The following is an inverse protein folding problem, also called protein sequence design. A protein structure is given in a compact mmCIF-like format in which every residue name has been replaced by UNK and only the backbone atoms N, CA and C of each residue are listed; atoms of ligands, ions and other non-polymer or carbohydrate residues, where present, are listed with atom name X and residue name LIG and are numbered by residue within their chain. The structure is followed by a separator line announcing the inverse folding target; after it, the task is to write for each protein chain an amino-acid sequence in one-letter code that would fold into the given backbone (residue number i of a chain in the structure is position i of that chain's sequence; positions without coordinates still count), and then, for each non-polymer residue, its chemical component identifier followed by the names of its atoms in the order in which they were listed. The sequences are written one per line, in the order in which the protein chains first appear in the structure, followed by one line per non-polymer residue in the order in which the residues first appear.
data_IF_577896886208
#
_entry.id   IF_577896886208
#
_cell.length_a   1.000
_cell.length_b   1.000
_cell.length_c   1.000
_cell.angle_alpha   90.00
_cell.angle_beta   90.00
_cell.angle_gamma   90.00
#
_symmetry.space_group_name_H-M   'P 1'
#
loop_
_entity.id
_entity.type
_entity.pdbx_description
1 polymer ?
#
# COMPACT_ATOMS: atom_id res chain seq x y z
N UNK A 1 -71.92 -5.27 47.41
CA UNK A 1 -71.05 -4.20 46.85
C UNK A 1 -69.86 -4.22 48.27
N UNK A 2 -68.92 -4.94 47.32
CA UNK A 2 -67.42 -4.93 48.52
C UNK A 2 -66.63 -5.48 47.46
N UNK A 3 -64.92 -4.36 47.53
CA UNK A 3 -64.74 -4.21 46.80
C UNK A 3 -62.87 -5.09 46.57
N UNK A 4 -63.37 -5.76 44.84
CA UNK A 4 -62.09 -6.55 44.23
C UNK A 4 -60.58 -5.76 43.96
N UNK A 5 -61.26 -4.28 44.25
CA UNK A 5 -59.67 -3.82 43.77
C UNK A 5 -58.43 -3.18 45.04
N UNK A 6 -58.81 -4.09 45.85
CA UNK A 6 -57.71 -3.60 46.81
C UNK A 6 -56.15 -4.74 46.86
N UNK A 7 -56.46 -5.28 46.25
CA UNK A 7 -55.60 -6.90 46.63
C UNK A 7 -54.38 -6.72 45.18
N UNK A 8 -54.86 -6.36 44.41
CA UNK A 8 -53.99 -6.25 42.48
C UNK A 8 -53.32 -5.35 42.46
N UNK A 9 -53.57 -4.05 43.43
CA UNK A 9 -52.69 -2.89 42.88
C UNK A 9 -51.13 -2.74 43.19
N UNK A 10 -50.81 -3.87 44.39
CA UNK A 10 -49.58 -4.17 44.88
C UNK A 10 -48.67 -5.46 44.16
N UNK A 11 -49.92 -5.70 43.33
CA UNK A 11 -49.11 -7.07 42.72
C UNK A 11 -48.75 -6.68 41.61
N UNK A 12 -49.56 -5.54 41.39
CA UNK A 12 -49.16 -4.86 39.31
C UNK A 12 -48.28 -4.01 39.84
N UNK A 13 -47.77 -3.18 40.88
CA UNK A 13 -47.27 -1.97 40.91
C UNK A 13 -45.52 -3.18 41.25
N UNK A 14 -45.49 -4.19 41.98
CA UNK A 14 -44.20 -5.09 41.69
C UNK A 14 -43.96 -5.43 40.38
N UNK A 15 -45.08 -5.94 39.30
CA UNK A 15 -44.88 -6.96 38.21
C UNK A 15 -44.14 -4.92 37.29
N UNK A 16 -44.81 -3.77 37.51
CA UNK A 16 -43.99 -2.97 36.77
C UNK A 16 -42.82 -2.41 37.35
N UNK A 17 -42.46 -2.38 38.94
CA UNK A 17 -40.89 -2.22 39.35
C UNK A 17 -40.28 -2.97 38.41
N UNK A 18 -40.76 -4.73 38.59
CA UNK A 18 -39.42 -5.51 38.51
C UNK A 18 -39.34 -5.85 36.61
N UNK A 19 -40.27 -5.32 36.04
CA UNK A 19 -39.98 -4.64 34.32
C UNK A 19 -39.16 -3.43 34.63
N UNK A 20 -39.34 -2.73 35.24
CA UNK A 20 -38.65 -1.43 34.89
C UNK A 20 -37.12 -1.39 35.17
N UNK A 21 -36.89 -2.49 36.70
CA UNK A 21 -35.41 -2.77 36.96
C UNK A 21 -34.90 -3.76 36.12
N UNK A 22 -35.89 -4.58 35.20
CA UNK A 22 -34.92 -5.71 34.45
C UNK A 22 -34.62 -4.48 32.66
N UNK A 23 -35.80 -3.71 32.66
CA UNK A 23 -35.25 -2.69 31.56
C UNK A 23 -34.24 -1.96 31.88
N UNK A 24 -34.27 -1.26 32.98
CA UNK A 24 -33.44 -0.29 33.01
C UNK A 24 -31.74 -0.96 33.82
N UNK A 25 -31.89 -2.21 33.96
CA UNK A 25 -30.64 -3.21 33.82
C UNK A 25 -30.11 -3.61 32.60
N UNK A 26 -31.09 -4.10 31.83
CA UNK A 26 -31.02 -4.32 30.04
C UNK A 26 -30.45 -2.80 29.39
N UNK A 27 -30.73 -2.11 29.63
CA UNK A 27 -30.14 -0.50 28.77
C UNK A 27 -28.84 -0.69 29.89
N UNK A 28 -28.65 -0.26 31.02
CA UNK A 28 -27.50 -0.28 31.41
C UNK A 28 -26.17 -1.41 31.17
N UNK A 29 -26.86 -2.85 31.06
CA UNK A 29 -25.83 -3.91 30.21
C UNK A 29 -25.58 -3.17 28.84
N UNK A 30 -26.48 -2.59 28.12
CA UNK A 30 -26.71 -2.18 26.63
C UNK A 30 -25.72 -1.27 26.93
N UNK A 31 -25.74 -0.17 27.65
CA UNK A 31 -24.36 0.96 27.80
C UNK A 31 -23.13 0.73 28.12
N UNK A 32 -22.84 -0.29 29.34
CA UNK A 32 -21.77 -0.53 29.36
C UNK A 32 -21.34 -2.31 28.71
N UNK A 33 -22.10 -2.98 28.17
CA UNK A 33 -20.99 -3.77 27.31
C UNK A 33 -21.05 -2.86 25.71
N UNK A 34 -20.01 -2.32 25.43
CA UNK A 34 -19.74 -1.78 24.21
C UNK A 34 -19.89 -3.07 23.03
N UNK A 35 -20.78 -2.98 22.48
CA UNK A 35 -20.63 -4.12 21.07
C UNK A 35 -19.43 -3.69 20.55
N UNK A 36 -18.59 -4.00 20.75
CA UNK A 36 -17.06 -4.33 20.19
C UNK A 36 -16.43 -2.72 21.09
N UNK A 37 -15.73 -2.70 22.07
CA UNK A 37 -14.37 -2.03 22.64
C UNK A 37 -13.15 -2.97 21.66
N UNK A 38 -13.37 -3.18 20.33
CA UNK A 38 -12.39 -4.54 19.87
C UNK A 38 -11.41 -3.57 18.83
N UNK A 39 -10.72 -4.06 19.30
CA UNK A 39 -9.61 -3.63 18.06
C UNK A 39 -9.91 -3.85 16.97
N UNK A 40 -10.04 -2.67 16.17
CA UNK A 40 -10.55 -2.47 14.90
C UNK A 40 -9.10 -2.58 13.52
N UNK A 41 -9.07 -3.34 12.87
CA UNK A 41 -8.17 -3.08 12.15
C UNK A 41 -8.49 -2.07 10.63
N UNK A 42 -7.96 -1.25 10.52
CA UNK A 42 -8.02 -0.21 9.29
C UNK A 42 -7.25 -0.25 8.48
N UNK A 43 -7.47 -0.19 7.12
CA UNK A 43 -6.72 0.24 6.11
C UNK A 43 -6.99 1.04 5.33
N UNK A 44 -6.13 1.85 4.63
CA UNK A 44 -6.75 3.57 3.24
C UNK A 44 -6.76 3.01 1.62
N UNK A 45 -6.38 1.30 1.72
CA UNK A 45 -6.41 0.83 0.19
C UNK A 45 -7.29 -0.41 0.20
N UNK A 46 -9.06 -0.10 1.50
CA UNK A 46 -9.97 -0.99 1.17
C UNK A 46 -9.19 -3.01 0.75
N UNK A 47 -8.21 -2.95 1.94
CA UNK A 47 -8.00 -4.89 2.34
C UNK A 47 -7.16 -4.82 0.75
N UNK A 48 -5.83 -3.88 0.50
CA UNK A 48 -5.55 -4.16 -0.58
C UNK A 48 -3.48 -3.69 0.23
N UNK A 49 -2.45 -4.36 -0.36
CA UNK A 49 -1.43 -4.30 0.18
C UNK A 49 -0.39 -4.51 -1.47
N UNK A 50 0.21 -3.37 -1.50
CA UNK A 50 0.67 -3.48 -3.04
C UNK A 50 2.71 -3.50 -2.46
N UNK A 51 2.52 -4.55 -3.31
CA UNK A 51 4.52 -4.99 -3.35
C UNK A 51 5.35 -3.25 -3.52
N UNK A 52 5.04 -3.12 -4.24
CA UNK A 52 5.38 -2.17 -5.20
C UNK A 52 5.77 -0.67 -4.68
N UNK A 53 4.86 -0.21 -3.38
CA UNK A 53 4.73 0.56 -2.62
C UNK A 53 5.67 0.41 -1.68
N UNK A 54 5.62 -0.86 -0.84
CA UNK A 54 6.76 -1.14 0.33
C UNK A 54 8.12 -1.46 -0.20
N UNK A 55 8.16 -2.15 -1.58
CA UNK A 55 9.77 -2.21 -1.84
C UNK A 55 10.59 -0.89 -2.55
N UNK A 56 9.37 0.13 -2.59
CA UNK A 56 9.88 1.35 -3.31
C UNK A 56 10.06 2.56 -1.93
N UNK A 57 9.37 2.32 -1.13
CA UNK A 57 9.38 3.24 0.12
C UNK A 57 10.11 2.71 1.40
N UNK A 58 10.85 1.41 1.24
CA UNK A 58 11.08 0.98 2.19
C UNK A 58 12.84 1.23 2.97
N UNK A 59 13.03 2.26 2.03
CA UNK A 59 14.48 2.66 2.40
C UNK A 59 14.89 4.52 2.65
N UNK A 60 13.20 4.58 1.84
CA UNK A 60 13.01 6.50 1.59
C UNK A 60 12.58 6.98 2.83
N UNK A 61 12.11 8.14 3.12
CA UNK A 61 11.66 9.40 3.99
C UNK A 61 9.87 9.18 3.46
N UNK A 62 9.98 8.77 2.21
CA UNK A 62 9.19 9.58 1.57
C UNK A 62 7.34 8.62 1.83
N UNK A 63 6.24 9.28 2.23
CA UNK A 63 5.21 8.76 3.00
C UNK A 63 4.06 9.23 1.69
N UNK A 64 4.39 8.42 0.30
CA UNK A 64 2.77 8.26 -0.35
C UNK A 64 1.34 7.81 -0.05
N UNK A 65 1.56 7.00 0.39
CA UNK A 65 0.19 6.55 1.49
C UNK A 65 0.28 7.52 2.77
N UNK A 66 -0.50 8.35 2.95
CA UNK A 66 -1.15 9.26 4.19
C UNK A 66 -2.20 8.44 4.80
N UNK A 67 -1.94 8.59 6.29
CA UNK A 67 -3.45 8.25 6.81
C UNK A 67 -4.70 9.23 6.76
N UNK A 68 -6.00 9.50 6.66
CA UNK A 68 -6.63 10.84 6.74
C UNK A 68 -6.41 11.41 8.26
N UNK A 69 -6.11 10.53 8.98
CA UNK A 69 -5.83 11.49 10.44
C UNK A 69 -4.86 11.56 10.86
N UNK A 70 -4.83 13.14 11.41
CA UNK A 70 -3.35 13.63 11.40
C UNK A 70 -2.80 13.43 12.75
N UNK A 71 -3.49 12.47 13.64
CA UNK A 71 -3.17 11.07 14.86
C UNK A 71 -2.62 10.12 14.58
N UNK A 72 -1.98 9.91 13.93
CA UNK A 72 -1.36 8.48 14.51
C UNK A 72 -0.32 8.29 14.85
N UNK A 73 0.31 7.01 15.39
CA UNK A 73 1.69 6.71 15.90
C UNK A 73 2.20 5.44 15.09
N UNK A 74 3.58 5.57 14.78
CA UNK A 74 4.40 4.43 14.26
C UNK A 74 4.51 4.65 12.83
N UNK A 75 4.32 3.78 11.93
CA UNK A 75 4.88 4.04 10.21
C UNK A 75 4.10 3.96 9.54
N UNK A 76 3.06 4.75 8.95
CA UNK A 76 1.91 4.33 7.94
C UNK A 76 2.44 3.42 6.74
N UNK A 77 3.67 3.54 6.27
CA UNK A 77 3.68 2.60 4.91
C UNK A 77 3.34 1.45 5.35
N UNK A 78 3.61 0.62 6.44
CA UNK A 78 2.68 -0.86 6.35
C UNK A 78 1.28 -0.75 5.74
N UNK A 79 0.53 0.31 5.83
CA UNK A 79 -0.97 0.13 5.03
C UNK A 79 -1.47 -0.58 6.06
N UNK A 80 -1.38 -1.47 7.35
CA UNK A 80 -1.61 -2.16 8.28
C UNK A 80 -1.81 -1.07 9.86
N UNK A 81 -3.13 -0.38 10.09
CA UNK A 81 -3.51 0.20 10.68
C UNK A 81 -4.59 -0.20 11.98
N UNK A 82 -3.74 -0.19 13.34
CA UNK A 82 -4.72 -0.26 14.07
C UNK A 82 -5.70 0.89 14.53
N UNK A 83 -6.66 0.48 15.23
CA UNK A 83 -7.83 1.91 15.72
C UNK A 83 -8.00 0.97 17.36
N UNK A 84 -7.20 2.14 18.13
CA UNK A 84 -7.65 1.90 19.61
C UNK A 84 -7.87 2.61 20.44
N UNK A 85 -8.29 2.57 21.88
CA UNK A 85 -9.25 3.61 22.32
C UNK A 85 -8.53 3.75 23.88
N UNK A 86 -7.66 4.68 24.54
CA UNK A 86 -6.55 4.28 25.86
C UNK A 86 -7.27 4.27 26.49
N UNK A 87 -7.19 3.63 27.58
CA UNK A 87 -8.53 3.28 28.70
C UNK A 87 -7.78 4.85 30.05
N UNK A 88 -6.03 4.58 29.77
CA UNK A 88 -5.46 5.91 30.75
C UNK A 88 -4.74 6.68 30.16
N UNK A 89 -4.31 7.92 30.70
CA UNK A 89 -3.33 8.54 30.15
C UNK A 89 -1.64 7.96 30.38
N UNK A 90 -1.21 8.04 29.66
CA UNK A 90 0.60 7.15 28.99
C UNK A 90 0.46 5.63 29.30
N UNK A 91 -1.09 4.82 28.72
CA UNK A 91 -1.26 3.79 28.54
C UNK A 91 -0.36 2.98 27.76
N UNK A 92 0.86 2.09 28.42
CA UNK A 92 1.57 1.09 27.38
C UNK A 92 0.52 0.35 26.86
N UNK A 93 0.81 0.17 24.98
CA UNK A 93 0.19 -0.57 24.10
C UNK A 93 1.10 -1.42 23.38
N UNK A 94 1.45 -2.81 23.66
CA UNK A 94 2.09 -3.64 23.28
C UNK A 94 1.33 -4.26 22.14
N UNK A 95 1.88 -4.44 20.86
CA UNK A 95 1.39 -5.08 19.76
C UNK A 95 1.86 -6.17 19.27
N UNK A 96 1.72 -7.42 19.16
CA UNK A 96 2.44 -8.67 18.47
C UNK A 96 1.76 -8.75 16.95
N UNK A 97 1.98 -8.96 15.72
CA UNK A 97 1.59 -9.48 14.56
C UNK A 97 2.54 -11.02 14.41
N UNK A 98 1.64 -11.53 13.69
CA UNK A 98 1.81 -13.31 13.24
C UNK A 98 2.51 -13.11 12.37
N UNK A 99 3.06 -14.30 11.97
CA UNK A 99 4.15 -14.09 10.86
C UNK A 99 3.26 -14.71 9.58
N UNK A 100 3.50 -14.47 8.33
CA UNK A 100 2.56 -14.69 7.14
C UNK A 100 3.87 -15.06 6.62
N UNK A 101 3.50 -15.13 5.14
CA UNK A 101 4.28 -15.90 4.20
C UNK A 101 5.08 -14.04 3.48
N UNK A 102 4.37 -13.05 4.04
CA UNK A 102 5.29 -11.89 3.26
C UNK A 102 5.77 -11.15 4.60
N UNK A 103 5.43 -11.37 5.95
CA UNK A 103 6.03 -10.42 6.63
C UNK A 103 6.30 -11.81 8.16
N UNK A 104 7.65 -11.05 8.50
CA UNK A 104 8.01 -12.22 10.03
C UNK A 104 6.94 -12.09 11.40
N UNK A 105 7.30 -12.44 11.94
CA UNK A 105 6.43 -12.31 13.90
C UNK A 105 7.29 -10.82 13.71
N UNK A 106 6.28 -9.66 15.04
CA UNK A 106 7.28 -8.44 15.00
C UNK A 106 6.08 -8.01 16.41
N UNK A 107 7.24 -7.22 16.74
CA UNK A 107 6.50 -6.71 17.82
C UNK A 107 6.86 -5.25 18.33
N UNK A 108 5.67 -4.40 18.63
CA UNK A 108 5.65 -2.89 18.78
C UNK A 108 5.37 -2.69 19.85
N UNK A 109 6.15 -1.66 20.25
CA UNK A 109 5.79 -0.73 21.58
C UNK A 109 4.96 0.70 21.39
N UNK A 110 4.02 1.31 21.71
CA UNK A 110 3.70 2.60 21.64
C UNK A 110 3.03 2.73 23.16
N UNK A 111 3.14 4.41 23.32
CA UNK A 111 2.78 4.74 24.69
C UNK A 111 1.44 5.51 23.91
N UNK A 112 0.28 5.62 24.74
CA UNK A 112 -0.67 6.16 24.27
C UNK A 112 -1.25 7.78 25.21
N UNK A 113 -0.41 8.98 24.82
CA UNK A 113 -0.59 10.17 26.18
C UNK A 113 -1.80 10.20 26.25
N UNK A 114 -3.10 10.59 25.76
CA UNK A 114 -4.38 10.75 26.58
C UNK A 114 -5.38 9.99 26.99
N UNK A 115 -6.27 10.57 28.04
CA UNK A 115 -7.15 9.05 28.03
C UNK A 115 -8.18 9.26 27.75
N UNK A 116 -8.89 8.35 27.11
CA UNK A 116 -10.46 8.09 26.63
C UNK A 116 -10.13 8.75 25.00
N UNK A 117 -9.08 9.08 24.65
CA UNK A 117 -8.77 9.49 23.55
C UNK A 117 -8.39 8.17 22.53
N UNK A 118 -9.14 7.89 21.16
CA UNK A 118 -8.85 6.93 20.12
C UNK A 118 -7.62 7.54 19.37
N UNK A 119 -6.94 6.18 19.06
CA UNK A 119 -5.67 6.70 18.32
C UNK A 119 -5.61 5.56 17.30
N UNK A 120 -5.25 5.69 15.74
CA UNK A 120 -4.53 4.92 14.83
C UNK A 120 -3.00 4.96 14.70
N UNK A 121 -2.85 3.41 14.85
CA UNK A 121 -1.39 2.81 15.95
C UNK A 121 -1.06 1.92 14.38
N UNK A 122 -0.01 2.09 13.63
CA UNK A 122 0.94 1.64 12.52
C UNK A 122 1.97 0.96 13.54
N UNK A 123 1.66 -0.98 13.38
CA UNK A 123 2.77 -1.81 13.77
C UNK A 123 3.84 -1.90 12.95
N UNK A 124 4.91 -2.01 13.31
CA UNK A 124 6.47 -2.29 12.77
C UNK A 124 6.11 -3.59 11.63
N UNK A 125 6.41 -3.76 10.74
CA UNK A 125 6.13 -5.21 9.85
C UNK A 125 7.54 -5.27 9.33
N UNK A 126 7.96 -6.87 9.76
CA UNK A 126 9.30 -7.08 9.22
C UNK A 126 9.24 -7.69 7.64
N UNK A 127 8.55 -6.88 6.83
CA UNK A 127 8.70 -7.44 5.71
C UNK A 127 9.66 -8.56 4.56
N UNK A 128 9.18 -9.56 4.44
CA UNK A 128 9.52 -10.77 3.66
C UNK A 128 9.78 -9.82 1.85
N UNK A 129 10.94 -9.16 1.95
CA UNK A 129 11.43 -8.63 0.48
C UNK A 129 10.88 -9.67 -0.36
N UNK A 130 11.66 -10.50 -0.40
CA UNK A 130 11.79 -11.44 -1.39
C UNK A 130 10.38 -12.11 -2.12
N UNK A 131 9.73 -12.45 -0.99
CA UNK A 131 8.28 -13.15 -1.19
C UNK A 131 7.47 -12.04 -1.84
N UNK A 132 7.30 -10.45 -1.50
CA UNK A 132 7.01 -9.30 -2.24
C UNK A 132 7.46 -9.35 -3.86
N UNK A 133 8.27 -9.25 -4.03
CA UNK A 133 8.82 -9.58 -5.40
C UNK A 133 8.66 -10.24 -6.42
N UNK A 134 8.36 -11.89 -5.90
CA UNK A 134 8.08 -12.80 -6.42
C UNK A 134 6.44 -12.91 -6.50
N UNK A 135 6.21 -12.61 -5.76
CA UNK A 135 4.42 -12.19 -6.04
C UNK A 135 3.68 -11.67 -6.78
N UNK A 136 3.57 -12.93 -8.13
CA UNK A 136 3.55 -11.96 -9.50
C UNK A 136 1.41 -12.26 -9.87
N UNK A 137 0.77 -12.63 -8.90
CA UNK A 137 0.02 -12.99 -8.49
C UNK A 137 -1.25 -12.25 -6.96
N UNK A 138 -2.24 -12.03 -8.12
CA UNK A 138 -3.26 -11.05 -6.18
C UNK A 138 -3.27 -12.69 -5.70
N UNK A 139 -3.06 -13.02 -4.08
CA UNK A 139 -3.11 -13.95 -3.61
C UNK A 139 -3.47 -13.06 -1.82
N UNK A 140 -4.51 -13.85 -1.18
CA UNK A 140 -5.03 -13.43 -0.02
C UNK A 140 -4.22 -13.86 1.09
N UNK A 141 -3.96 -12.70 1.84
CA UNK A 141 -3.26 -12.89 3.24
C UNK A 141 -3.82 -12.58 4.58
N UNK A 142 -4.31 -13.29 5.67
CA UNK A 142 -4.81 -13.88 6.68
C UNK A 142 -3.99 -12.87 7.81
N UNK A 143 -3.40 -11.77 8.30
CA UNK A 143 -3.22 -11.18 9.33
C UNK A 143 -3.95 -11.07 10.30
N UNK A 144 -3.01 -11.21 11.42
CA UNK A 144 -3.72 -11.74 12.89
C UNK A 144 -2.44 -10.92 13.74
N UNK A 145 -3.26 -9.96 14.39
CA UNK A 145 -2.64 -9.13 15.44
C UNK A 145 -3.81 -9.29 16.99
N UNK A 146 -2.55 -9.32 17.55
CA UNK A 146 -2.56 -9.13 19.49
C UNK A 146 -2.23 -7.69 19.84
N UNK A 147 -2.61 -6.72 20.81
CA UNK A 147 -2.49 -5.72 21.43
C UNK A 147 -2.67 -6.16 22.56
N UNK A 148 -1.33 -5.74 23.55
CA UNK A 148 -2.20 -5.84 25.13
C UNK A 148 -2.05 -4.45 25.46
N UNK A 149 -2.97 -3.71 26.53
CA UNK A 149 -2.45 -2.72 27.13
C UNK A 149 -2.43 -3.05 28.20
N UNK A 150 -1.58 -1.83 29.18
CA UNK A 150 -1.14 -2.16 30.38
C UNK A 150 -0.95 -3.40 30.82
N UNK A 151 -0.31 -4.38 30.10
CA UNK A 151 -0.45 -5.76 30.53
C UNK A 151 -1.38 -6.55 31.22
N UNK A 152 -2.86 -5.44 30.82
CA UNK A 152 -4.31 -6.29 31.64
C UNK A 152 -5.01 -6.96 30.89
N UNK A 153 -5.30 -5.98 29.46
CA UNK A 153 -6.31 -6.43 28.84
C UNK A 153 -6.05 -7.11 27.35
N UNK A 154 -5.65 -8.11 26.59
CA UNK A 154 -5.97 -8.60 25.63
C UNK A 154 -6.50 -8.42 24.61
N UNK A 155 -6.57 -7.71 23.44
CA UNK A 155 -7.41 -7.62 22.26
C UNK A 155 -6.80 -8.53 21.20
N UNK A 156 -7.59 -8.89 20.49
CA UNK A 156 -7.24 -9.56 19.49
C UNK A 156 -8.14 -9.24 17.92
N UNK A 157 -7.65 -9.02 16.91
CA UNK A 157 -8.34 -9.03 15.59
C UNK A 157 -7.62 -9.74 14.49
N UNK A 158 -8.15 -9.98 13.51
CA UNK A 158 -7.90 -10.73 12.25
C UNK A 158 -8.76 -10.12 11.19
N UNK A 159 -7.71 -9.38 9.85
CA UNK A 159 -8.51 -9.39 8.66
C UNK A 159 -8.09 -9.87 7.36
N UNK A 160 -8.61 -10.03 6.15
CA UNK A 160 -7.93 -11.28 5.60
C UNK A 160 -7.68 -9.85 4.43
N UNK A 161 -6.48 -9.61 4.31
CA UNK A 161 -5.54 -8.64 2.52
C UNK A 161 -6.07 -10.12 1.69
N UNK A 162 -6.07 -8.91 0.79
CA UNK A 162 -5.05 -8.66 -1.17
C UNK A 162 -4.08 -8.14 -1.45
N UNK A 163 -2.78 -9.45 -1.34
CA UNK A 163 -1.50 -8.65 -1.69
C UNK A 163 -1.24 -8.98 -3.25
N UNK A 164 -1.16 -7.87 -3.73
CA UNK A 164 -1.08 -7.31 -5.03
C UNK A 164 -0.34 -7.96 -5.99
N UNK A 165 -0.01 -8.51 -7.27
CA UNK A 165 1.22 -8.62 -8.01
C UNK A 165 2.00 -7.49 -7.98
N UNK A 166 3.39 -7.45 -8.08
CA UNK A 166 4.11 -7.08 -7.99
C UNK A 166 4.04 -5.71 -9.52
N UNK A 167 3.41 -6.61 -10.49
CA UNK A 167 2.98 -5.71 -11.66
C UNK A 167 2.16 -5.02 -11.65
N UNK A 168 0.78 -4.49 -10.17
CA UNK A 168 -0.24 -3.92 -9.84
C UNK A 168 0.45 -2.41 -9.35
N UNK A 169 0.61 -1.46 -9.99
CA UNK A 169 1.10 0.02 -9.64
C UNK A 169 -0.31 0.22 -9.15
N UNK A 170 0.05 1.20 -7.67
CA UNK A 170 -0.75 2.09 -7.21
C UNK A 170 -1.10 3.56 -7.90
N UNK A 171 -2.12 3.83 -8.73
CA UNK A 171 -2.38 5.10 -9.41
C UNK A 171 -2.88 6.40 -8.66
N UNK A 172 -3.84 5.57 -7.41
CA UNK A 172 -4.16 6.69 -6.21
C UNK A 172 -5.36 6.08 -5.84
N UNK A 173 -5.50 6.06 -4.57
CA UNK A 173 -7.11 5.66 -3.92
C UNK A 173 -7.56 7.35 -3.13
N UNK A 174 -9.11 6.96 -2.94
CA UNK A 174 -9.52 7.29 -1.77
C UNK A 174 -9.98 7.03 -0.41
N UNK A 175 -9.16 8.26 0.13
CA UNK A 175 -8.79 7.82 1.71
C UNK A 175 -10.21 7.42 2.37
N UNK A 176 -10.29 7.40 3.64
CA UNK A 176 -11.60 7.49 4.39
C UNK A 176 -12.45 8.93 4.76
N UNK A 177 -11.96 9.86 4.40
CA UNK A 177 -12.74 11.20 4.35
C UNK A 177 -13.31 11.75 2.57
N UNK A 178 -13.00 10.88 1.94
CA UNK A 178 -13.48 10.96 0.52
C UNK A 178 -12.91 11.51 -0.65
N UNK A 179 -11.36 11.68 -0.47
CA UNK A 179 -10.66 12.52 -0.59
C UNK A 179 -9.76 11.41 -1.61
N UNK A 180 -9.47 12.14 -3.03
CA UNK A 180 -8.54 10.79 -3.86
C UNK A 180 -7.11 11.68 -3.16
N UNK A 181 -6.14 10.91 -2.99
CA UNK A 181 -4.57 11.40 -3.20
C UNK A 181 -3.85 10.04 -4.44
N UNK A 182 -3.36 11.09 -5.13
CA UNK A 182 -2.99 10.04 -6.57
C UNK A 182 -1.05 10.09 -6.08
N UNK A 183 -1.10 8.79 -6.51
CA UNK A 183 0.12 7.82 -6.23
C UNK A 183 1.22 7.24 -7.42
N UNK A 184 1.19 8.42 -8.45
CA UNK A 184 1.31 8.13 -9.78
C UNK A 184 2.86 8.19 -9.95
N UNK A 185 3.69 8.67 -8.69
CA UNK A 185 5.07 8.82 -8.64
C UNK A 185 5.42 6.80 -8.14
N UNK A 186 4.67 6.05 -8.20
CA UNK A 186 4.79 4.59 -8.05
C UNK A 186 5.22 4.28 -9.38
N UNK A 187 5.00 4.94 -10.67
CA UNK A 187 6.00 4.44 -11.82
C UNK A 187 7.25 4.17 -11.74
N UNK A 188 7.74 5.20 -10.52
CA UNK A 188 9.09 5.26 -11.12
C UNK A 188 10.02 4.24 -10.54
N UNK A 189 9.31 3.58 -8.91
CA UNK A 189 9.52 1.96 -8.55
C UNK A 189 9.68 1.10 -10.15
N UNK A 190 9.05 1.08 -11.25
CA UNK A 190 9.63 0.08 -12.29
C UNK A 190 10.66 0.42 -13.06
N UNK A 191 11.46 1.57 -12.63
CA UNK A 191 13.06 1.99 -13.19
C UNK A 191 13.38 1.26 -12.58
N UNK A 192 14.72 -0.22 -13.14
CA UNK A 192 15.31 -0.96 -12.65
C UNK A 192 16.32 -0.56 -13.73
N UNK A 193 17.58 0.38 -13.33
CA UNK A 193 18.82 0.41 -14.12
C UNK A 193 20.02 -0.46 -13.74
N UNK A 194 19.41 -1.73 -12.69
CA UNK A 194 20.45 -2.59 -12.54
C UNK A 194 20.06 -3.78 -12.96
N UNK A 195 19.03 -4.09 -13.43
CA UNK A 195 18.65 -5.06 -14.19
C UNK A 195 19.28 -5.48 -15.17
N UNK A 196 19.44 -7.43 -14.68
CA UNK A 196 21.09 -8.06 -15.63
C UNK A 196 20.89 -8.04 -16.71
N UNK A 197 19.42 -7.96 -17.34
CA UNK A 197 19.25 -8.25 -18.94
C UNK A 197 19.63 -6.96 -20.00
N UNK A 198 19.57 -5.54 -18.86
CA UNK A 198 20.82 -4.42 -19.89
C UNK A 198 21.40 -4.48 -20.07
N UNK A 199 22.42 -5.45 -19.96
CA UNK A 199 23.61 -5.94 -20.92
C UNK A 199 23.52 -6.27 -22.08
N UNK A 200 22.87 -7.27 -22.54
CA UNK A 200 22.04 -7.66 -23.55
C UNK A 200 21.83 -6.53 -24.78
N UNK A 201 21.04 -5.68 -24.02
CA UNK A 201 20.42 -4.65 -24.58
C UNK A 201 21.59 -3.26 -24.75
N UNK A 202 22.56 -3.01 -24.35
CA UNK A 202 23.67 -2.15 -24.37
C UNK A 202 24.75 -2.93 -25.33
N UNK A 203 24.70 -4.03 -25.61
CA UNK A 203 25.42 -4.97 -26.25
C UNK A 203 25.23 -4.57 -27.50
N UNK A 204 23.49 -5.02 -27.64
CA UNK A 204 23.34 -5.08 -29.06
C UNK A 204 23.04 -3.24 -30.34
N UNK A 205 23.43 -2.51 -28.63
CA UNK A 205 23.27 -0.74 -29.22
C UNK A 205 24.75 -0.61 -29.73
N UNK A 206 25.94 -1.53 -29.29
CA UNK A 206 27.03 -1.30 -29.57
C UNK A 206 27.32 -1.83 -30.92
N UNK A 207 26.17 -3.17 -31.27
CA UNK A 207 27.01 -3.70 -32.47
C UNK A 207 25.87 -3.43 -33.50
N UNK A 208 25.04 -2.58 -33.19
CA UNK A 208 24.57 -1.25 -34.29
C UNK A 208 25.39 -0.48 -34.93
N UNK A 209 26.54 -0.19 -33.96
CA UNK A 209 27.72 0.64 -34.80
C UNK A 209 27.36 2.03 -34.91
N UNK A 210 25.52 2.69 -34.04
CA UNK A 210 25.56 3.74 -34.42
C UNK A 210 26.08 4.27 -32.84
N UNK A 211 26.61 4.04 -32.22
CA UNK A 211 27.42 4.48 -30.90
C UNK A 211 29.06 3.59 -30.62
N UNK A 212 30.18 3.88 -30.30
CA UNK A 212 31.10 2.78 -30.41
C UNK A 212 31.62 2.72 -29.24
N UNK A 213 30.39 3.58 -27.89
CA UNK A 213 30.30 3.36 -26.45
C UNK A 213 29.76 4.19 -25.36
N UNK A 214 29.23 4.04 -24.66
CA UNK A 214 28.10 5.23 -24.15
C UNK A 214 28.74 5.67 -22.85
N UNK A 215 28.71 7.42 -23.18
CA UNK A 215 29.69 8.21 -22.69
C UNK A 215 28.71 9.31 -21.51
N UNK A 216 27.68 8.64 -21.43
CA UNK A 216 26.42 9.28 -20.62
C UNK A 216 26.66 10.81 -21.03
N UNK A 217 26.49 11.63 -19.66
CA UNK A 217 26.74 13.11 -19.97
C UNK A 217 28.39 13.85 -20.37
N UNK A 218 29.14 12.36 -20.31
CA UNK A 218 30.92 13.07 -20.08
C UNK A 218 31.62 13.59 -21.68
N UNK A 219 30.56 13.40 -22.63
CA UNK A 219 30.86 14.28 -23.68
C UNK A 219 30.95 15.57 -23.81
N UNK A 220 29.97 16.59 -22.79
CA UNK A 220 29.54 17.30 -22.69
C UNK A 220 28.86 18.14 -24.45
N UNK A 221 28.76 16.59 -24.89
CA UNK A 221 27.73 17.05 -25.96
C UNK A 221 26.53 16.90 -26.14
N UNK A 222 25.37 17.21 -26.24
CA UNK A 222 23.86 16.98 -26.53
C UNK A 222 23.68 16.08 -27.34
N UNK A 223 24.46 16.66 -28.83
CA UNK A 223 23.99 15.59 -29.79
C UNK A 223 24.72 14.12 -29.72
N UNK A 224 26.14 13.66 -28.58
CA UNK A 224 26.13 12.42 -28.25
C UNK A 224 25.22 11.96 -27.29
N UNK A 225 24.36 12.56 -26.55
CA UNK A 225 23.78 12.38 -25.57
C UNK A 225 22.38 11.60 -26.93
N UNK A 226 22.04 12.47 -27.70
CA UNK A 226 21.01 11.85 -28.09
C UNK A 226 21.33 10.67 -29.33
N UNK A 227 22.34 10.98 -29.67
CA UNK A 227 23.09 9.01 -30.35
C UNK A 227 23.02 8.30 -29.84
N UNK A 228 23.05 7.90 -28.04
CA UNK A 228 22.99 6.98 -27.57
C UNK A 228 21.79 6.82 -26.67
N UNK A 229 21.10 7.53 -26.76
CA UNK A 229 19.37 7.60 -26.53
C UNK A 229 19.23 7.05 -28.11
N UNK A 230 19.07 7.30 -29.21
CA UNK A 230 18.46 6.77 -30.20
C UNK A 230 19.38 5.19 -30.56
N UNK A 231 20.47 5.00 -30.54
CA UNK A 231 21.06 3.77 -30.51
C UNK A 231 20.30 2.63 -29.64
N UNK A 232 19.54 2.90 -28.44
CA UNK A 232 18.66 2.60 -27.28
C UNK A 232 17.53 2.04 -28.07
N UNK A 233 17.03 3.18 -28.21
CA UNK A 233 15.30 3.49 -29.66
C UNK A 233 15.54 2.23 -30.50
N UNK A 234 16.28 2.33 -31.74
CA UNK A 234 16.93 1.91 -32.65
C UNK A 234 16.93 -0.05 -32.45
N UNK A 235 17.77 -0.32 -30.82
CA UNK A 235 17.44 -1.84 -30.85
C UNK A 235 16.48 -2.52 -30.34
N UNK A 236 15.69 -1.83 -29.47
CA UNK A 236 14.12 -2.02 -29.17
C UNK A 236 13.77 -1.97 -30.05
N UNK A 237 13.73 -0.95 -31.15
CA UNK A 237 12.73 -1.54 -32.61
C UNK A 237 12.85 -2.74 -33.50
N UNK A 238 14.50 -2.60 -33.44
CA UNK A 238 14.72 -4.11 -34.26
C UNK A 238 14.25 -5.48 -32.95
N UNK A 239 14.44 -5.22 -32.19
CA UNK A 239 13.53 -6.23 -31.27
C UNK A 239 12.02 -6.66 -31.56
N UNK A 240 11.49 -5.53 -32.06
CA UNK A 240 10.24 -6.02 -32.75
C UNK A 240 9.40 -5.47 -31.78
N UNK A 241 9.70 -4.83 -30.51
CA UNK A 241 8.09 -4.13 -29.81
C UNK A 241 7.28 -3.73 -30.33
N UNK A 242 5.95 -4.39 -29.89
CA UNK A 242 4.87 -3.87 -30.13
C UNK A 242 3.96 -3.24 -28.96
N UNK A 243 2.55 -2.07 -29.37
CA UNK A 243 2.34 -1.68 -28.72
C UNK A 243 0.63 -2.89 -28.13
N UNK A 244 0.83 -2.75 -26.93
CA UNK A 244 -0.17 -3.41 -26.26
C UNK A 244 -0.89 -2.94 -25.54
N UNK A 245 -2.00 -2.07 -24.93
CA UNK A 245 -3.33 -1.88 -24.56
C UNK A 245 -4.07 -2.05 -23.47
N UNK A 246 -3.27 -3.54 -23.19
CA UNK A 246 -3.85 -4.19 -21.81
C UNK A 246 -3.11 -3.51 -20.35
N UNK A 247 -3.98 -3.18 -19.85
CA UNK A 247 -3.42 -2.41 -18.69
C UNK A 247 -4.23 -3.06 -17.37
N UNK A 248 -5.63 -3.62 -17.79
CA UNK A 248 -6.33 -4.07 -16.77
C UNK A 248 -5.57 -4.82 -15.58
N UNK A 249 -5.77 -4.32 -14.27
CA UNK A 249 -5.87 -4.79 -12.95
C UNK A 249 -7.16 -5.91 -12.95
N UNK A 250 -6.31 -7.20 -12.21
CA UNK A 250 -7.67 -8.17 -11.67
C UNK A 250 -8.45 -7.39 -10.45
N UNK A 251 -7.80 -6.05 -10.15
CA UNK A 251 -8.96 -5.42 -8.86
C UNK A 251 -10.08 -5.03 -8.94
N UNK A 252 -11.21 -5.17 -8.54
CA UNK A 252 -12.75 -4.53 -8.37
C UNK A 252 -12.53 -3.80 -7.05
N UNK A 253 -12.26 -2.41 -7.25
CA UNK A 253 -12.51 -1.55 -6.02
C UNK A 253 -13.19 0.00 -6.47
N UNK A 254 -14.09 0.29 -5.60
CA UNK A 254 -14.19 1.92 -5.67
C UNK A 254 -13.22 2.78 -4.87
N UNK A 255 -12.38 2.21 -4.07
CA UNK A 255 -11.32 2.47 -3.69
C UNK A 255 -10.25 3.13 -3.71
N UNK A 256 -9.70 1.90 -4.62
CA UNK A 256 -8.62 2.13 -4.81
C UNK A 256 -8.07 1.99 -6.72
N UNK A 257 -7.14 2.50 -7.07
CA UNK A 257 -7.52 2.59 -9.00
C UNK A 257 -5.91 2.25 -9.01
N UNK A 258 -5.76 1.25 -9.97
CA UNK A 258 -4.03 0.79 -10.16
C UNK A 258 -4.57 0.43 -11.90
N UNK A 259 -3.03 0.80 -12.06
CA UNK A 259 -2.81 -0.75 -13.51
C UNK A 259 -1.77 -1.17 -13.41
N UNK A 260 -1.92 -2.31 -14.41
CA UNK A 260 -0.78 -3.00 -14.64
C UNK A 260 0.12 -2.51 -15.41
N UNK A 261 1.47 -3.08 -14.69
CA UNK A 261 2.95 -2.01 -15.28
C UNK A 261 3.90 -4.28 -15.22
N UNK A 262 4.45 -4.18 -16.79
CA UNK A 262 5.04 -4.80 -16.86
C UNK A 262 6.74 -4.49 -16.19
N UNK A 263 7.29 -5.96 -15.89
CA UNK A 263 8.59 -5.84 -15.44
C UNK A 263 9.31 -5.35 -16.37
N UNK A 264 10.56 -5.38 -16.11
CA UNK A 264 11.67 -5.01 -16.98
C UNK A 264 12.03 -6.06 -17.89
N UNK A 265 11.89 -7.39 -17.05
CA UNK A 265 12.12 -8.45 -17.20
C UNK A 265 10.88 -8.96 -18.30
N UNK A 266 9.42 -8.79 -18.37
CA UNK A 266 8.64 -8.90 -18.75
C UNK A 266 8.35 -8.00 -19.73
N UNK A 267 8.82 -6.82 -19.87
CA UNK A 267 8.70 -6.54 -21.43
C UNK A 267 9.70 -6.96 -21.88
N UNK A 268 10.49 -7.20 -21.84
CA UNK A 268 11.84 -7.80 -22.74
C UNK A 268 11.56 -9.17 -23.33
N UNK A 269 10.78 -9.91 -22.54
CA UNK A 269 10.67 -11.27 -22.99
C UNK A 269 9.13 -11.43 -24.22
N UNK A 270 8.05 -10.84 -23.49
CA UNK A 270 6.74 -10.39 -24.39
C UNK A 270 6.81 -9.44 -25.47
N UNK A 271 8.09 -8.46 -25.14
CA UNK A 271 7.98 -7.45 -26.62
C UNK A 271 6.65 -6.87 -26.86
N UNK A 272 5.95 -6.82 -25.94
CA UNK A 272 4.66 -6.10 -25.72
C UNK A 272 4.21 -5.07 -24.52
N UNK A 273 4.59 -3.94 -25.08
CA UNK A 273 4.28 -2.87 -24.00
C UNK A 273 2.90 -1.84 -23.97
N UNK A 274 3.02 -1.23 -23.09
CA UNK A 274 2.36 -0.02 -23.09
C UNK A 274 2.89 1.46 -22.82
N UNK A 275 1.90 2.27 -22.66
CA UNK A 275 2.82 3.74 -22.66
C UNK A 275 3.48 3.61 -21.57
N UNK A 276 2.98 3.02 -20.03
CA UNK A 276 3.57 2.90 -19.25
C UNK A 276 5.11 2.44 -18.88
N UNK A 277 4.77 0.68 -19.57
CA UNK A 277 5.75 -0.02 -19.70
C UNK A 277 6.92 0.31 -20.42
N UNK A 278 6.79 0.87 -22.06
CA UNK A 278 7.83 1.30 -22.51
C UNK A 278 8.10 2.79 -21.61
N UNK A 279 7.91 3.41 -20.82
CA UNK A 279 8.36 4.53 -20.46
C UNK A 279 9.17 3.89 -19.44
N UNK A 280 8.86 2.99 -18.59
CA UNK A 280 9.05 2.40 -17.85
C UNK A 280 10.66 1.60 -18.00
N UNK A 281 10.58 0.89 -18.97
CA UNK A 281 11.64 0.30 -19.80
C UNK A 281 13.04 1.26 -20.25
N UNK A 282 12.34 2.21 -21.10
CA UNK A 282 13.24 2.90 -21.60
C UNK A 282 14.07 3.79 -20.74
N UNK A 283 13.21 4.35 -19.45
CA UNK A 283 14.12 5.38 -18.65
C UNK A 283 14.73 3.89 -17.71
N UNK A 284 14.81 2.69 -17.73
CA UNK A 284 15.61 1.79 -16.63
C UNK A 284 17.08 1.77 -17.64
N UNK A 285 17.16 1.91 -19.45
CA UNK A 285 17.90 1.53 -19.86
C UNK A 285 18.90 3.00 -20.23
N UNK A 286 18.27 4.08 -20.00
CA UNK A 286 18.61 5.45 -19.72
C UNK A 286 19.74 5.39 -18.44
N UNK A 287 19.09 5.57 -17.80
CA UNK A 287 19.60 5.45 -16.43
C UNK A 287 21.12 4.57 -15.97
N UNK A 288 20.86 3.38 -16.81
CA UNK A 288 22.45 2.72 -16.67
C UNK A 288 23.05 3.10 -17.86
N UNK A 289 22.93 4.05 -18.66
CA UNK A 289 24.17 4.50 -19.24
C UNK A 289 24.11 6.19 -18.51
N UNK A 290 24.10 6.70 -17.42
CA UNK A 290 23.97 7.52 -16.54
C UNK A 290 23.04 8.81 -17.76
N UNK A 291 22.11 8.63 -17.81
CA UNK A 291 21.47 9.45 -19.06
C UNK A 291 20.17 9.42 -17.76
N UNK A 292 19.62 10.74 -17.27
CA UNK A 292 18.55 10.84 -16.15
C UNK A 292 17.29 10.78 -17.08
N UNK A 293 16.33 9.77 -17.04
CA UNK A 293 15.07 10.16 -17.62
C UNK A 293 14.28 10.91 -16.59
N UNK A 294 13.18 11.34 -17.22
CA UNK A 294 12.01 12.39 -16.33
C UNK A 294 10.68 11.15 -17.30
N UNK A 295 9.95 10.76 -16.23
CA UNK A 295 8.68 10.44 -16.19
C UNK A 295 7.54 11.60 -16.48
N UNK A 296 7.08 11.27 -17.72
CA UNK A 296 5.66 12.66 -17.86
C UNK A 296 4.22 12.08 -17.87
N UNK A 297 3.55 12.15 -17.21
CA UNK A 297 2.68 11.67 -16.84
C UNK A 297 0.95 12.57 -17.45
N UNK A 298 0.15 12.48 -18.02
CA UNK A 298 -1.14 12.70 -18.15
C UNK A 298 -2.06 12.30 -18.15
N UNK A 299 -3.55 12.60 -18.32
CA UNK A 299 -4.52 11.67 -18.50
C UNK A 299 -4.46 10.39 -19.32
N UNK A 300 -4.47 9.27 -19.25
CA UNK A 300 -4.66 8.06 -20.00
C UNK A 300 -3.22 8.27 -20.81
N UNK A 301 -2.11 8.50 -20.77
CA UNK A 301 -0.88 8.25 -21.80
C UNK A 301 0.52 8.99 -20.40
N UNK A 302 1.51 8.19 -20.63
CA UNK A 302 2.85 8.26 -20.04
C UNK A 302 3.54 8.31 -20.90
N UNK A 303 5.02 9.39 -20.74
CA UNK A 303 6.00 9.49 -21.95
C UNK A 303 7.37 9.60 -21.21
N UNK A 304 7.77 9.34 -21.56
CA UNK A 304 9.57 9.14 -21.32
C UNK A 304 10.56 10.33 -21.94
N UNK A 305 10.92 11.15 -21.67
CA UNK A 305 12.00 12.56 -21.83
C UNK A 305 13.59 11.78 -20.91
N UNK A 306 14.73 12.75 -21.14
CA UNK A 306 15.66 12.82 -20.82
C UNK A 306 16.48 14.45 -21.03
N UNK A 307 17.62 14.36 -20.21
CA UNK A 307 18.04 15.33 -20.20
C UNK A 307 19.23 15.43 -21.25
N UNK A 308 19.55 16.40 -22.10
CA UNK A 308 20.32 16.58 -22.92
C UNK A 308 22.04 16.74 -21.99
N UNK A 309 21.81 17.12 -21.06
CA UNK A 309 23.09 17.80 -20.18
C UNK A 309 22.42 17.72 -18.68
N UNK A 310 23.55 17.78 -17.87
CA UNK A 310 23.20 17.32 -16.60
C UNK A 310 23.07 18.88 -15.23
#
# INVERSE_FOLDING_TARGET
MRTIWGENKWKLATFILAILTVTASVLYIYSYEPFSSGLEMTDELGGNIFPVTILSTATTDAQLIVPADSTYLGNPKSCIGIKIRSPHANSKLHIELAETPFFAHSVSEFILPESGKEYLVFPDVIWNYQALLENTQAMPVTVSIQAKVNNNRTYSAVHTYSVRSINECLLGYIDSKMKFHDTGDFFAAYVNEDNPNISQVLREALDSRIVNRFWGYQSKDPKVVDKQVYALWYVLQKRGFKYSSISNSSLSSNVVFTQRVRTFDDALQSAQINCVDGSVLFASLLKAININPILVRVPGHMFVGYYTDR
#
